data_IF_005151312162
#
_entry.id   IF_005151312162
#
_cell.length_a   1.000
_cell.length_b   1.000
_cell.length_c   1.000
_cell.angle_alpha   90.00
_cell.angle_beta   90.00
_cell.angle_gamma   90.00
#
_symmetry.space_group_name_H-M   'P 1'
#
loop_
_entity.id
_entity.type
_entity.pdbx_description
1 polymer ?
#
# COMPACT_ATOMS: atom_id res chain seq x y z
N UNK A 1 6.85 -9.28 -0.63
CA UNK A 1 6.21 -8.56 -1.18
C UNK A 1 4.52 -8.14 -1.45
N UNK A 2 4.33 -6.84 -0.92
CA UNK A 2 2.51 -6.19 -1.15
C UNK A 2 2.51 -5.25 -1.70
N UNK A 3 1.86 -5.83 -2.75
CA UNK A 3 0.61 -4.66 -3.70
C UNK A 3 -0.36 -4.32 -3.22
N UNK A 4 -0.48 -3.07 -3.07
CA UNK A 4 -2.03 -2.74 -2.89
C UNK A 4 -2.89 -2.43 -3.82
N UNK A 5 -3.67 -3.57 -4.53
CA UNK A 5 -4.76 -3.28 -5.64
C UNK A 5 -5.74 -3.60 -5.27
N UNK A 6 -6.67 -2.52 -5.59
CA UNK A 6 -7.85 -3.07 -5.47
C UNK A 6 -9.07 -3.95 -4.85
N UNK A 7 -9.08 -3.88 -2.79
CA UNK A 7 -9.27 -5.23 -2.68
C UNK A 7 -9.14 -5.52 -1.67
N UNK A 8 -7.74 -5.11 -0.77
CA UNK A 8 -7.43 -6.02 0.25
C UNK A 8 -8.04 -5.49 1.79
N UNK A 9 -9.10 -4.29 1.30
CA UNK A 9 -10.31 -3.96 2.48
C UNK A 9 -11.13 -4.86 2.18
N UNK A 10 -11.59 -5.07 0.86
CA UNK A 10 -13.08 -5.05 0.54
C UNK A 10 -13.71 -4.21 0.84
N UNK A 11 -14.12 -3.13 -0.44
CA UNK A 11 -15.49 -2.30 -0.12
C UNK A 11 -14.55 -1.10 -0.01
N UNK A 12 -15.10 0.34 -0.13
CA UNK A 12 -16.35 1.07 -0.99
C UNK A 12 -15.77 2.71 -1.59
N UNK A 13 -14.49 2.83 -1.97
CA UNK A 13 -14.35 4.08 -2.41
C UNK A 13 -13.85 3.80 -3.58
N UNK A 14 -13.89 5.04 -4.87
CA UNK A 14 -13.96 4.67 -6.15
C UNK A 14 -12.14 5.47 -6.22
N UNK A 15 -11.83 6.02 -5.36
CA UNK A 15 -10.60 6.90 -5.12
C UNK A 15 -9.68 6.67 -4.23
N UNK A 16 -9.79 5.63 -3.57
CA UNK A 16 -8.98 5.16 -2.09
C UNK A 16 -8.33 3.80 -1.81
N UNK A 17 -8.65 2.70 -2.27
CA UNK A 17 -8.43 1.36 -2.41
C UNK A 17 -6.69 0.95 -2.33
N UNK A 18 -5.67 1.98 -2.60
CA UNK A 18 -4.24 2.11 -2.53
C UNK A 18 -3.48 2.76 -1.63
N UNK A 19 -4.53 3.28 -0.62
CA UNK A 19 -3.61 3.96 0.92
C UNK A 19 -3.09 2.92 1.59
N UNK A 20 -1.90 2.37 1.76
CA UNK A 20 -1.24 1.81 3.50
C UNK A 20 -1.82 2.71 4.43
N UNK A 21 -2.69 2.15 5.67
CA UNK A 21 -3.09 2.68 6.64
C UNK A 21 -2.80 1.63 7.19
N UNK A 22 -2.81 1.75 9.02
CA UNK A 22 -3.11 1.11 9.88
C UNK A 22 -4.27 -0.03 10.03
N UNK A 23 -5.08 0.19 9.69
CA UNK A 23 -6.08 -0.43 9.55
C UNK A 23 -5.73 -1.59 8.66
N UNK A 24 -4.77 -1.35 6.93
CA UNK A 24 -4.27 -2.18 5.83
C UNK A 24 -3.35 -3.08 6.59
N UNK A 25 -2.52 -2.17 7.47
CA UNK A 25 -0.92 -3.11 7.93
C UNK A 25 -2.23 -4.11 9.02
N UNK A 26 -2.71 -4.05 9.75
CA UNK A 26 -3.13 -5.29 10.55
C UNK A 26 -3.50 -6.32 9.85
N UNK A 27 -4.70 -5.88 8.93
CA UNK A 27 -5.18 -7.05 7.86
C UNK A 27 -3.88 -7.49 7.19
N UNK A 28 -2.78 -6.69 6.82
CA UNK A 28 -1.79 -7.67 6.18
C UNK A 28 -1.16 -8.56 7.37
N UNK A 29 -0.82 -7.98 8.75
CA UNK A 29 -0.28 -9.09 9.44
C UNK A 29 -1.30 -9.73 10.02
N UNK A 30 -2.17 -10.26 9.67
CA UNK A 30 -3.07 -10.88 9.91
C UNK A 30 -3.08 -12.17 9.12
N UNK A 31 -3.37 -11.93 7.69
CA UNK A 31 -3.63 -12.21 6.49
C UNK A 31 -2.23 -13.32 5.71
N UNK A 32 -0.73 -12.29 6.31
CA UNK A 32 0.03 -12.66 5.64
C UNK A 32 1.60 -12.24 6.67
N UNK A 33 1.53 -13.36 7.64
CA UNK A 33 2.84 -13.35 8.72
C UNK A 33 4.01 -13.38 7.81
N UNK A 34 4.58 -12.34 8.19
CA UNK A 34 5.81 -11.94 7.31
C UNK A 34 7.06 -11.68 8.13
N UNK A 35 8.19 -12.59 8.12
CA UNK A 35 9.38 -12.14 8.90
C UNK A 35 10.23 -11.33 8.05
N UNK A 36 11.05 -10.23 8.32
CA UNK A 36 11.57 -9.01 7.81
C UNK A 36 11.23 -8.04 6.78
N UNK A 37 12.07 -7.66 6.38
CA UNK A 37 11.58 -6.52 5.48
C UNK A 37 10.69 -6.52 4.68
N UNK A 38 9.75 -5.63 4.60
CA UNK A 38 8.44 -5.79 4.14
C UNK A 38 8.46 -4.21 2.65
N UNK A 39 7.97 -4.63 1.71
CA UNK A 39 7.83 -3.77 0.63
C UNK A 39 6.37 -3.89 0.26
N UNK A 40 5.89 -2.40 0.34
CA UNK A 40 4.70 -2.02 0.75
C UNK A 40 4.62 -1.48 -1.08
N UNK A 41 3.57 -1.44 -1.75
CA UNK A 41 3.46 -0.51 -2.78
C UNK A 41 2.16 -0.40 -3.34
N UNK A 42 1.92 1.02 -3.12
CA UNK A 42 0.45 1.96 -3.16
C UNK A 42 0.68 3.09 -3.49
N UNK A 43 -0.75 3.85 -3.42
CA UNK A 43 -0.98 5.16 -4.04
C UNK A 43 -0.39 5.85 -3.40
N UNK A 44 -0.84 5.94 -1.67
CA UNK A 44 0.07 6.88 -0.71
C UNK A 44 0.06 6.24 0.87
N UNK A 45 0.72 6.63 1.59
CA UNK A 45 0.84 6.24 2.86
C UNK A 45 0.05 7.11 4.13
N UNK A 46 0.15 6.76 4.79
CA UNK A 46 -1.20 7.69 6.17
C UNK A 46 -0.40 7.16 7.43
N UNK A 47 0.67 6.39 7.13
CA UNK A 47 1.73 5.85 8.12
C UNK A 47 2.75 7.00 8.23
N UNK A 48 3.55 7.43 8.84
CA UNK A 48 4.98 8.65 9.13
C UNK A 48 5.92 7.38 9.15
N UNK A 49 6.89 8.08 8.09
CA UNK A 49 8.08 7.47 8.03
C UNK A 49 8.72 6.76 9.13
N UNK A 50 9.05 6.92 10.55
CA UNK A 50 9.52 6.68 11.62
C UNK A 50 8.80 5.04 11.86
N UNK A 51 7.05 5.11 11.72
CA UNK A 51 6.37 4.36 12.12
C UNK A 51 6.52 2.94 11.22
N UNK A 52 7.03 3.61 9.44
CA UNK A 52 7.25 2.45 8.03
C UNK A 52 8.76 1.85 9.18
N UNK A 53 9.94 2.89 9.47
CA UNK A 53 10.82 2.06 9.40
C UNK A 53 10.85 1.57 10.80
N UNK A 54 10.43 1.47 12.06
CA UNK A 54 9.87 0.43 13.20
C UNK A 54 9.40 -0.75 12.64
N UNK A 55 8.11 -0.97 12.13
CA UNK A 55 7.72 -1.88 11.03
C UNK A 55 8.30 -2.04 10.17
N UNK A 56 9.49 -2.13 9.81
CA UNK A 56 10.62 -2.47 8.78
C UNK A 56 9.75 -2.80 7.41
N UNK A 57 8.95 -1.47 7.12
CA UNK A 57 8.46 -1.44 5.99
C UNK A 57 9.00 -0.28 5.20
N UNK A 58 9.55 -0.55 3.81
CA UNK A 58 9.63 0.20 2.78
C UNK A 58 8.09 0.59 2.06
N UNK A 59 7.81 1.30 1.80
CA UNK A 59 6.60 1.78 0.99
C UNK A 59 7.33 2.63 0.14
N UNK A 60 6.62 2.05 -1.21
CA UNK A 60 6.87 2.75 -2.80
C UNK A 60 4.94 3.31 -3.33
N UNK A 61 5.71 4.62 -3.70
CA UNK A 61 4.56 5.05 -4.53
C UNK A 61 4.23 4.42 -5.75
N UNK A 62 3.16 4.02 -6.47
CA UNK A 62 2.65 3.93 -7.72
C UNK A 62 2.87 4.94 -8.49
N UNK A 63 3.46 5.43 -9.83
CA UNK A 63 3.25 6.76 -10.17
C UNK A 63 2.13 6.50 -11.10
N UNK A 64 1.13 7.74 -10.77
CA UNK A 64 0.48 7.86 -11.73
C UNK A 64 0.48 7.72 -13.35
N UNK A 65 1.54 7.46 -13.77
CA UNK A 65 1.92 7.22 -15.07
C UNK A 65 1.93 6.19 -15.79
N UNK A 66 0.50 5.06 -15.41
CA UNK A 66 0.12 4.03 -16.06
C UNK A 66 -1.38 4.35 -16.80
N UNK A 67 -1.52 5.17 -16.42
CA UNK A 67 -2.76 5.78 -17.13
C UNK A 67 -2.06 6.49 -18.88
N UNK A 68 -2.18 5.64 -20.00
CA UNK A 68 -1.40 6.11 -20.77
C UNK A 68 -1.97 7.06 -21.75
N UNK A 69 -0.55 7.53 -22.36
CA UNK A 69 -0.69 8.55 -23.01
C UNK A 69 -1.54 8.16 -23.96
N UNK A 70 -2.57 9.46 -23.94
CA UNK A 70 -3.69 9.78 -24.79
C UNK A 70 -2.44 10.57 -25.92
N UNK A 71 -2.01 10.03 -26.69
CA UNK A 71 -1.79 10.54 -27.56
C UNK A 71 -2.68 11.62 -28.44
N UNK A 72 -2.02 13.32 -28.45
CA UNK A 72 -2.83 13.69 -29.47
C UNK A 72 -1.96 14.11 -29.98
#
# INVERSE_FOLDING_TARGET
>A
YYLLYNGILGDRRPNGGNVLTSSVLNHLNECHAHDGKRIVIGEASRLSPARLESLNIEFKQIPYSLYGNKAK
#
